data_IF_734539115220
#
_entry.id   IF_734539115220
#
_cell.length_a   1.000
_cell.length_b   1.000
_cell.length_c   1.000
_cell.angle_alpha   90.00
_cell.angle_beta   90.00
_cell.angle_gamma   90.00
#
_symmetry.space_group_name_H-M   'P 1'
#
loop_
_entity.id
_entity.type
_entity.pdbx_description
1 polymer ?
#
# COMPACT_ATOMS: atom_id res chain seq x y z
N UNK A 1 -74.69 15.84 -23.75
CA UNK A 1 -73.28 16.21 -24.49
C UNK A 1 -72.49 16.80 -23.44
N UNK A 2 -72.58 17.62 -22.32
CA UNK A 2 -71.91 18.42 -21.30
C UNK A 2 -71.01 17.02 -20.30
N UNK A 3 -72.37 15.96 -19.65
CA UNK A 3 -72.06 15.34 -19.21
C UNK A 3 -70.55 14.14 -19.24
N UNK A 4 -70.33 14.13 -20.63
CA UNK A 4 -69.74 13.14 -21.30
C UNK A 4 -68.58 13.78 -21.26
N UNK A 5 -68.31 15.30 -21.49
CA UNK A 5 -66.81 16.10 -21.87
C UNK A 5 -66.56 16.20 -20.34
N UNK A 6 -67.18 16.46 -19.16
CA UNK A 6 -66.94 16.86 -18.03
C UNK A 6 -65.60 15.51 -17.54
N UNK A 7 -66.24 14.15 -17.74
CA UNK A 7 -65.93 12.99 -17.58
C UNK A 7 -64.42 13.01 -17.81
N UNK A 8 -63.99 13.14 -19.32
CA UNK A 8 -63.00 12.89 -20.04
C UNK A 8 -62.06 13.24 -19.22
N UNK A 9 -62.51 15.25 -19.34
CA UNK A 9 -61.64 15.91 -18.50
C UNK A 9 -60.84 15.30 -17.19
N UNK A 10 -62.03 15.28 -16.21
CA UNK A 10 -61.71 14.79 -15.21
C UNK A 10 -60.73 13.35 -15.46
N UNK A 11 -60.88 12.65 -16.16
CA UNK A 11 -59.72 11.51 -16.29
C UNK A 11 -58.32 11.98 -16.85
N UNK A 12 -58.48 13.14 -18.13
CA UNK A 12 -57.12 13.67 -18.55
C UNK A 12 -56.32 14.43 -17.12
N UNK A 13 -57.14 15.13 -16.21
CA UNK A 13 -56.12 15.90 -14.98
C UNK A 13 -55.79 14.50 -14.34
N UNK A 14 -56.29 13.20 -14.00
CA UNK A 14 -55.99 12.59 -12.80
C UNK A 14 -54.83 11.54 -13.58
N UNK A 15 -54.33 11.31 -15.05
CA UNK A 15 -53.53 10.90 -15.52
C UNK A 15 -52.33 11.70 -15.66
N UNK A 16 -52.56 13.18 -15.66
CA UNK A 16 -51.55 14.03 -15.63
C UNK A 16 -50.82 14.00 -14.43
N UNK A 17 -51.60 13.80 -13.33
CA UNK A 17 -51.28 13.75 -11.69
C UNK A 17 -50.48 12.58 -11.22
N UNK A 18 -50.50 11.36 -11.84
CA UNK A 18 -50.35 10.35 -11.64
C UNK A 18 -48.82 9.95 -12.17
N UNK A 19 -48.43 10.92 -13.30
CA UNK A 19 -47.11 11.01 -14.01
C UNK A 19 -46.06 11.98 -13.34
N UNK A 20 -46.26 12.67 -12.22
CA UNK A 20 -45.35 12.97 -10.99
C UNK A 20 -44.80 11.99 -10.68
N UNK A 21 -44.19 11.13 -11.52
CA UNK A 21 -43.11 10.36 -10.87
C UNK A 21 -42.12 10.88 -9.73
N UNK A 22 -42.00 10.83 -8.40
CA UNK A 22 -41.76 11.46 -7.72
C UNK A 22 -39.88 11.03 -8.01
N UNK A 23 -39.18 12.32 -8.58
CA UNK A 23 -37.68 12.06 -8.56
C UNK A 23 -37.50 10.93 -7.63
N UNK A 24 -36.89 10.11 -8.30
CA UNK A 24 -36.21 9.16 -7.78
C UNK A 24 -35.20 9.61 -6.13
N UNK A 25 -35.40 9.17 -5.34
CA UNK A 25 -34.75 9.57 -4.04
C UNK A 25 -33.50 8.98 -4.55
N UNK A 26 -32.65 9.87 -5.22
CA UNK A 26 -31.21 9.23 -5.23
C UNK A 26 -30.06 8.82 -4.25
N UNK A 27 -30.17 7.55 -4.00
CA UNK A 27 -30.18 6.97 -2.83
C UNK A 27 -28.60 7.80 -2.71
N UNK A 28 -28.60 8.31 -1.16
CA UNK A 28 -27.32 8.96 -0.96
C UNK A 28 -26.35 8.06 -0.96
N UNK A 29 -25.02 8.34 -1.74
CA UNK A 29 -23.92 8.05 -2.47
C UNK A 29 -24.04 7.40 -1.54
N UNK A 30 -23.96 5.63 -1.32
CA UNK A 30 -23.29 4.66 -0.99
C UNK A 30 -21.77 4.58 -0.58
N UNK A 31 -21.28 5.28 1.10
CA UNK A 31 -19.82 5.46 1.55
C UNK A 31 -19.27 4.10 1.90
N UNK A 32 -18.45 3.60 0.91
CA UNK A 32 -18.29 2.43 0.92
C UNK A 32 -16.20 2.88 1.97
N UNK A 33 -16.02 1.63 2.57
CA UNK A 33 -14.72 1.92 3.35
C UNK A 33 -13.56 0.55 2.75
N UNK A 34 -12.71 1.61 2.09
CA UNK A 34 -11.59 1.10 1.63
C UNK A 34 -10.56 0.84 2.91
N UNK A 35 -9.70 -0.63 2.40
CA UNK A 35 -9.15 -0.85 3.78
C UNK A 35 -7.72 -0.66 2.83
N UNK A 36 -6.48 -0.24 3.72
CA UNK A 36 -5.29 -0.47 3.12
C UNK A 36 -4.28 0.38 3.67
N UNK A 37 -2.81 0.55 3.44
CA UNK A 37 -1.91 0.89 4.09
C UNK A 37 -1.07 1.58 2.98
N UNK A 38 -0.44 3.16 3.51
CA UNK A 38 0.39 4.07 2.78
C UNK A 38 1.62 4.21 3.12
N UNK A 39 2.22 3.63 4.37
CA UNK A 39 3.31 3.86 5.04
C UNK A 39 4.07 2.04 4.90
N UNK A 40 4.43 1.56 3.92
CA UNK A 40 5.30 0.14 4.22
C UNK A 40 6.60 0.41 3.96
N UNK A 41 7.90 -0.50 4.47
CA UNK A 41 9.12 -0.39 4.21
C UNK A 41 9.84 -1.83 4.08
N UNK A 42 10.33 -2.32 2.75
CA UNK A 42 10.80 -3.12 2.41
C UNK A 42 11.82 -3.49 2.62
N UNK A 43 12.34 -4.84 2.46
CA UNK A 43 14.37 -5.17 2.28
C UNK A 43 14.99 -3.90 1.33
N UNK A 44 14.26 -2.95 0.96
CA UNK A 44 15.16 -1.83 0.17
C UNK A 44 15.45 -0.55 0.84
N UNK A 45 14.20 -0.63 1.87
CA UNK A 45 14.82 0.80 2.95
C UNK A 45 15.55 -0.11 4.05
N UNK A 46 16.24 0.63 4.03
CA UNK A 46 17.63 0.63 5.50
C UNK A 46 17.66 -0.04 6.64
N UNK A 47 16.41 0.90 7.43
CA UNK A 47 15.80 0.44 8.49
C UNK A 47 15.22 -0.86 8.45
N UNK A 48 14.03 -1.53 7.57
CA UNK A 48 13.92 -2.74 7.62
C UNK A 48 14.72 -3.54 7.07
N UNK A 49 15.88 -3.35 6.66
CA UNK A 49 16.59 -4.96 6.04
C UNK A 49 17.71 -4.51 7.68
N UNK A 50 18.28 -3.79 8.06
CA UNK A 50 18.95 -3.44 9.22
C UNK A 50 18.26 -4.20 10.70
N UNK A 51 17.34 -4.35 10.92
CA UNK A 51 16.26 -4.94 11.48
C UNK A 51 15.82 -6.39 11.45
N UNK A 52 16.13 -6.64 10.69
CA UNK A 52 15.71 -8.30 10.07
C UNK A 52 15.33 -8.34 8.60
N UNK A 53 14.43 -7.42 7.64
CA UNK A 53 13.35 -7.78 6.39
C UNK A 53 15.14 -8.31 6.05
N UNK A 54 15.05 -8.54 5.56
CA UNK A 54 16.15 -9.41 4.43
C UNK A 54 15.65 -9.92 2.67
N UNK A 55 14.34 -10.59 2.89
CA UNK A 55 13.50 -10.88 1.99
C UNK A 55 12.83 -10.70 0.86
N UNK A 56 11.99 -9.57 2.10
CA UNK A 56 10.55 -8.54 1.02
C UNK A 56 11.12 -7.64 0.74
N UNK A 57 10.95 -7.72 -0.44
CA UNK A 57 11.00 -6.32 -1.21
C UNK A 57 10.19 -6.26 -1.75
N UNK A 58 10.36 -4.60 -2.82
CA UNK A 58 8.41 -4.23 -3.05
C UNK A 58 8.04 -5.29 -3.77
N UNK A 59 8.26 -6.37 -4.77
CA UNK A 59 7.31 -7.12 -5.39
C UNK A 59 6.79 -7.86 -3.60
N UNK A 60 7.55 -8.43 -3.40
CA UNK A 60 6.78 -9.58 -2.56
C UNK A 60 5.78 -8.56 -1.36
N UNK A 61 6.02 -7.47 -1.07
CA UNK A 61 5.31 -6.58 -0.28
C UNK A 61 3.82 -6.38 -1.24
N UNK A 62 4.15 -6.24 -2.56
CA UNK A 62 2.43 -6.08 -3.00
C UNK A 62 1.92 -7.66 -3.77
N UNK A 63 2.78 -8.37 -3.67
CA UNK A 63 1.99 -9.84 -3.60
C UNK A 63 1.17 -10.11 -2.48
N UNK A 64 1.72 -9.67 -1.19
CA UNK A 64 1.24 -9.82 0.20
C UNK A 64 0.01 -8.68 0.50
N UNK A 65 -0.05 -7.72 -0.13
CA UNK A 65 -1.42 -7.04 -0.24
C UNK A 65 -2.45 -7.80 -0.75
N UNK A 66 -2.07 -8.15 -2.07
CA UNK A 66 -2.91 -8.82 -3.10
C UNK A 66 -3.21 -9.79 -2.70
N UNK A 67 -3.28 -10.64 -0.73
CA UNK A 67 -3.62 -11.47 -0.65
C UNK A 67 -2.60 -13.12 -1.08
N UNK A 68 -1.66 -12.69 -1.43
CA UNK A 68 -0.64 -13.82 -1.84
C UNK A 68 0.40 -14.34 -1.09
N UNK A 69 0.85 -15.57 -1.07
CA UNK A 69 1.70 -15.86 0.28
C UNK A 69 3.20 -15.88 -0.16
N UNK A 70 4.03 -14.95 1.15
CA UNK A 70 5.06 -14.33 0.81
C UNK A 70 5.70 -15.12 1.83
N UNK A 71 7.23 -15.06 1.76
CA UNK A 71 8.37 -15.75 2.72
C UNK A 71 9.11 -14.92 4.05
N UNK A 72 8.20 -15.24 5.24
CA UNK A 72 8.53 -14.11 6.35
C UNK A 72 10.06 -14.78 6.38
N UNK A 73 10.70 -13.20 7.06
CA UNK A 73 11.95 -13.48 7.11
C UNK A 73 12.43 -14.54 8.37
N UNK A 74 12.02 -15.08 8.76
CA UNK A 74 11.67 -16.33 9.82
C UNK A 74 11.80 -17.84 9.08
N UNK A 75 11.27 -17.61 7.57
CA UNK A 75 11.46 -18.75 6.79
C UNK A 75 9.99 -19.57 6.07
N UNK A 76 9.03 -19.17 7.66
CA UNK A 76 7.36 -19.63 7.08
C UNK A 76 6.78 -18.75 5.67
N UNK A 77 5.68 -19.45 5.45
CA UNK A 77 5.08 -18.53 4.86
C UNK A 77 3.48 -17.42 5.53
N UNK A 78 3.86 -16.47 4.97
CA UNK A 78 2.57 -15.86 5.45
C UNK A 78 1.33 -14.57 4.58
N UNK A 79 0.54 -14.78 4.62
CA UNK A 79 -0.56 -13.96 3.64
C UNK A 79 -1.85 -13.46 4.30
N UNK A 80 -2.35 -12.13 3.75
CA UNK A 80 -3.48 -11.43 4.37
C UNK A 80 -4.63 -12.77 3.95
N UNK A 81 -5.38 -12.66 4.75
CA UNK A 81 -6.89 -12.92 4.46
C UNK A 81 -7.55 -12.80 3.96
N UNK A 82 -7.93 -11.49 3.43
CA UNK A 82 -8.41 -10.58 2.70
C UNK A 82 -7.28 -9.68 1.75
N UNK A 83 -7.31 -9.40 0.85
CA UNK A 83 -6.26 -8.42 0.64
C UNK A 83 -6.54 -6.84 0.78
N UNK A 84 -5.79 -5.95 0.27
CA UNK A 84 -5.78 -4.58 0.56
C UNK A 84 -6.38 -4.12 -0.47
N UNK A 85 -7.58 -3.00 0.11
CA UNK A 85 -7.92 -1.88 -1.53
C UNK A 85 -7.06 -0.99 -2.27
N UNK A 86 -5.62 -0.89 -1.30
CA UNK A 86 -4.46 -0.05 -1.54
C UNK A 86 -3.52 -0.28 -0.53
N UNK A 87 -2.15 -0.05 -1.10
CA UNK A 87 -0.94 -0.59 -1.01
C UNK A 87 0.22 0.54 -1.62
N UNK A 88 0.80 1.21 -0.65
CA UNK A 88 2.10 1.76 -1.22
C UNK A 88 3.03 1.37 -0.50
N UNK A 89 4.53 1.32 -1.15
CA UNK A 89 5.71 0.86 -0.57
C UNK A 89 6.61 2.18 -0.40
N UNK A 90 6.78 2.72 0.42
CA UNK A 90 7.63 4.08 1.09
C UNK A 90 9.08 3.58 1.49
N UNK A 91 9.18 3.32 0.75
CA UNK A 91 10.84 2.77 1.30
C UNK A 91 11.97 4.37 1.42
N UNK A 92 12.65 4.30 1.96
CA UNK A 92 13.98 5.45 2.05
C UNK A 92 14.42 5.47 0.87
N UNK A 93 14.33 6.67 0.35
CA UNK A 93 15.47 7.13 -0.61
C UNK A 93 15.98 7.47 -0.52
N UNK A 94 16.50 7.20 0.43
CA UNK A 94 18.32 7.98 1.02
C UNK A 94 18.89 6.75 1.36
N UNK A 95 19.87 6.11 0.36
CA UNK A 95 20.70 4.49 0.25
C UNK A 95 19.59 3.73 0.26
N UNK A 96 18.40 3.71 -0.80
CA UNK A 96 17.87 2.80 -1.18
C UNK A 96 17.99 1.66 -1.71
N UNK A 97 18.01 0.38 -1.23
CA UNK A 97 18.97 -0.85 -1.99
C UNK A 97 20.22 -1.04 -1.22
N UNK A 98 20.78 0.03 -0.60
CA UNK A 98 22.32 -0.23 -0.49
C UNK A 98 22.61 -0.98 0.30
N UNK A 99 21.96 -0.82 1.48
CA UNK A 99 22.37 -1.92 2.79
C UNK A 99 22.78 -3.56 2.12
N UNK A 100 21.27 -3.90 1.65
CA UNK A 100 21.09 -5.09 1.05
C UNK A 100 21.81 -5.50 0.09
N UNK A 101 22.25 -4.47 -1.16
CA UNK A 101 23.62 -5.20 -2.19
C UNK A 101 25.07 -5.16 -1.35
N UNK A 102 24.90 -4.29 -0.43
CA UNK A 102 26.22 -4.50 0.42
C UNK A 102 26.31 -6.16 0.66
N UNK A 103 25.16 -6.31 1.27
CA UNK A 103 24.91 -7.78 1.88
C UNK A 103 25.19 -9.22 1.15
N UNK A 104 24.61 -9.15 -0.19
CA UNK A 104 24.77 -9.72 -1.09
C UNK A 104 25.95 -10.12 -1.86
N UNK A 105 26.84 -11.15 -1.19
CA UNK A 105 27.68 -11.83 -1.80
C UNK A 105 27.71 -12.06 -3.16
N UNK A 106 27.05 -12.46 -4.00
CA UNK A 106 27.07 -12.35 -5.39
C UNK A 106 27.65 -11.35 -5.91
N UNK A 107 27.07 -9.61 -5.82
CA UNK A 107 27.53 -8.95 -6.28
C UNK A 107 28.57 -7.87 -5.77
N UNK A 108 29.28 -7.74 -7.24
CA UNK A 108 30.76 -7.11 -6.72
C UNK A 108 30.50 -5.60 -6.20
N UNK A 109 29.35 -4.99 -5.99
CA UNK A 109 29.37 -3.92 -4.81
C UNK A 109 29.40 -4.12 -3.40
N UNK A 110 29.38 -5.89 -2.78
CA UNK A 110 29.85 -6.37 -1.35
C UNK A 110 31.13 -6.33 -1.17
N UNK A 111 31.86 -6.36 -2.38
CA UNK A 111 33.42 -6.65 -2.21
C UNK A 111 33.98 -5.25 -1.83
N UNK A 112 33.84 -3.87 -2.16
CA UNK A 112 33.82 -2.88 -1.95
C UNK A 112 34.20 -2.34 -0.48
N UNK A 113 34.97 -1.61 -0.15
CA UNK A 113 35.65 -1.70 1.91
C UNK A 113 34.52 -0.98 2.22
N UNK A 114 33.42 0.01 1.30
CA UNK A 114 32.09 0.34 2.26
C UNK A 114 31.38 -0.63 2.54
N UNK A 115 31.29 -1.38 1.87
CA UNK A 115 30.56 -2.72 2.39
C UNK A 115 30.39 -2.86 3.39
N UNK A 116 31.64 -3.52 4.13
CA UNK A 116 31.80 -3.90 5.16
C UNK A 116 31.66 -2.50 6.54
N UNK A 117 31.15 -1.46 6.58
CA UNK A 117 30.99 -0.93 7.36
C UNK A 117 28.98 -0.83 7.37
N UNK A 118 28.75 -1.51 6.42
CA UNK A 118 27.30 -1.83 6.51
C UNK A 118 26.91 -3.16 6.62
N UNK A 119 27.57 -4.47 6.66
CA UNK A 119 27.24 -5.18 7.00
C UNK A 119 26.58 -5.56 8.10
N UNK A 120 25.18 -6.10 7.87
CA UNK A 120 24.61 -6.92 9.16
C UNK A 120 24.70 -8.21 9.48
N UNK A 121 25.37 -8.50 10.59
CA UNK A 121 25.97 -9.91 11.02
C UNK A 121 25.19 -9.90 12.10
N UNK A 122 24.87 -8.98 13.62
CA UNK A 122 23.91 -9.37 14.61
C UNK A 122 23.67 -8.41 14.64
N UNK A 123 22.22 -8.20 15.75
CA UNK A 123 21.24 -7.27 15.90
C UNK A 123 21.69 -5.63 16.34
N UNK A 124 23.45 -5.64 17.19
CA UNK A 124 23.55 -4.46 17.69
C UNK A 124 24.37 -3.75 16.34
N UNK A 125 24.78 -4.89 14.96
CA UNK A 125 25.00 -3.79 13.93
C UNK A 125 24.02 -2.68 13.59
N UNK A 126 22.72 -3.51 13.25
CA UNK A 126 21.76 -2.19 13.17
C UNK A 126 21.88 -0.72 13.82
N UNK A 127 22.08 -0.72 15.42
CA UNK A 127 22.44 0.78 15.72
C UNK A 127 23.58 1.47 15.09
N UNK A 128 24.80 0.28 15.01
CA UNK A 128 26.06 1.23 14.15
C UNK A 128 25.89 1.60 12.79
N UNK A 129 25.45 0.79 12.06
CA UNK A 129 25.06 1.17 10.63
C UNK A 129 24.10 2.38 10.60
N UNK A 130 23.01 2.57 11.23
CA UNK A 130 22.36 3.61 11.67
C UNK A 130 22.78 4.95 12.00
N UNK A 131 24.07 5.08 12.68
CA UNK A 131 24.70 6.60 13.30
C UNK A 131 25.35 6.47 12.56
N UNK A 132 26.26 6.04 11.75
CA UNK A 132 27.42 5.60 10.58
C UNK A 132 26.53 6.67 9.22
N UNK A 133 25.14 5.96 9.13
CA UNK A 133 24.49 6.44 7.79
C UNK A 133 23.99 7.97 8.07
N UNK A 134 23.10 8.18 9.00
CA UNK A 134 23.23 9.22 9.81
C UNK A 134 24.17 10.63 9.96
N UNK A 135 25.35 10.42 10.37
CA UNK A 135 26.83 11.19 10.65
C UNK A 135 26.96 10.76 9.49
N UNK A 136 26.70 10.83 8.14
CA UNK A 136 27.42 10.70 6.72
C UNK A 136 26.29 11.47 6.14
N UNK A 137 25.24 11.71 6.39
CA UNK A 137 24.15 12.48 5.51
C UNK A 137 24.39 13.70 6.37
N UNK A 138 24.67 13.78 7.64
CA UNK A 138 24.86 15.24 8.42
C UNK A 138 25.89 16.20 7.69
N UNK A 139 26.87 15.18 7.25
CA UNK A 139 28.31 15.67 6.88
C UNK A 139 28.55 15.90 5.36
N UNK A 140 27.27 15.83 4.68
CA UNK A 140 27.58 15.09 2.79
C UNK A 140 28.66 14.63 2.29
N UNK A 141 28.66 13.47 3.33
CA UNK A 141 30.03 12.32 2.90
C UNK A 141 29.12 11.17 2.67
#
# INVERSE_FOLDING_TARGET
>A
MLCRALVIVAWMVCAVTLTAASPLAQGAPQREAFFGQTHSHTSWSVDAYIIGNHVTGPEEAYKFSLGQPIKHPAGFDVKLRRPLDFHGVTDHSEYAGMVRLANDPSLPVSKLPVAEKLRVKTPPDAITIFKWLAGSLAKNE
#
